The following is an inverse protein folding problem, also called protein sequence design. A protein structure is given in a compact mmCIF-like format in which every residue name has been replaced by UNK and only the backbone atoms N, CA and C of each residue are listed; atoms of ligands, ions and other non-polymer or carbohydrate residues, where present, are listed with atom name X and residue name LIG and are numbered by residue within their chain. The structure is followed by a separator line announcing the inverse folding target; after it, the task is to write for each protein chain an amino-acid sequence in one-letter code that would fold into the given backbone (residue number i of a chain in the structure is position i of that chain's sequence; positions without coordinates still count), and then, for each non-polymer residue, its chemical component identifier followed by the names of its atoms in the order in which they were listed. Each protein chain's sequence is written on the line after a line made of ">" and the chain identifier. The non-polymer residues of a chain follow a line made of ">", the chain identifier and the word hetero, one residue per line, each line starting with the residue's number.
data_IF_055918845049
#
_entry.id   IF_055918845049
#
_cell.length_a   1.000
_cell.length_b   1.000
_cell.length_c   1.000
_cell.angle_alpha   90.00
_cell.angle_beta   90.00
_cell.angle_gamma   90.00
#
_symmetry.space_group_name_H-M   'P 1'
#
loop_
_entity.id
_entity.type
_entity.pdbx_description
1 polymer ?
#
# COMPACT_ATOMS: atom_id res chain seq x y z
N UNK A 1 19.28 0.63 3.05
CA UNK A 1 19.40 1.81 2.30
C UNK A 1 18.02 2.32 1.85
N UNK A 2 16.86 2.40 2.50
CA UNK A 2 15.87 3.16 2.24
C UNK A 2 16.00 4.61 1.44
N UNK A 3 15.77 4.33 0.31
CA UNK A 3 15.95 5.69 -0.75
C UNK A 3 15.56 6.69 -0.24
N UNK A 4 16.46 7.89 -1.15
CA UNK A 4 16.12 9.21 -0.26
C UNK A 4 14.81 10.05 -1.00
N UNK A 5 13.85 9.15 -1.50
CA UNK A 5 12.22 9.80 -1.72
C UNK A 5 11.30 8.57 -1.41
N UNK A 6 11.01 8.96 -0.47
CA UNK A 6 9.94 8.20 0.41
C UNK A 6 8.27 7.93 -0.60
N UNK A 7 8.25 7.49 -1.41
CA UNK A 7 7.44 7.05 -2.33
C UNK A 7 5.85 6.98 -1.46
N UNK A 8 5.18 8.19 -1.60
CA UNK A 8 3.80 7.96 -0.95
C UNK A 8 2.86 7.44 -2.08
N UNK A 9 2.27 6.40 -1.57
CA UNK A 9 1.19 5.93 -1.94
C UNK A 9 -0.08 6.54 -2.16
N UNK A 10 -1.33 7.55 -2.83
CA UNK A 10 -2.21 8.01 -2.60
C UNK A 10 -3.24 7.74 -2.71
N UNK A 11 -4.39 8.07 -1.82
CA UNK A 11 -5.69 7.52 -1.70
C UNK A 11 -6.52 6.99 -2.83
N UNK A 12 -7.69 6.46 -2.69
CA UNK A 12 -8.87 6.20 -3.90
C UNK A 12 -9.53 7.31 -4.50
N UNK A 13 -9.39 8.06 -3.18
CA UNK A 13 -10.25 8.95 -3.37
C UNK A 13 -9.88 10.54 -3.99
N UNK A 14 -8.51 10.73 -4.33
CA UNK A 14 -8.07 11.71 -5.13
C UNK A 14 -7.33 12.81 -3.99
N UNK A 15 -7.23 12.11 -2.53
CA UNK A 15 -6.20 12.57 -1.70
C UNK A 15 -4.46 12.21 -1.91
N UNK A 16 -3.77 12.30 -1.52
CA UNK A 16 -2.25 12.63 -1.68
C UNK A 16 -1.86 11.23 -1.00
N UNK A 17 -2.84 10.82 -0.24
CA UNK A 17 -2.17 10.02 0.92
C UNK A 17 -2.90 9.05 1.21
N UNK A 18 -2.87 7.22 1.08
CA UNK A 18 -3.49 6.34 1.79
C UNK A 18 -3.61 6.11 2.92
N UNK A 19 -4.66 6.12 3.90
CA UNK A 19 -4.70 6.03 5.14
C UNK A 19 -6.37 5.23 5.59
N UNK A 20 -6.46 4.87 6.55
CA UNK A 20 -7.47 3.62 7.18
C UNK A 20 -8.62 3.96 7.58
N UNK A 21 -8.55 5.67 8.31
CA UNK A 21 -9.34 6.42 9.01
C UNK A 21 -10.17 7.23 8.07
N UNK A 22 -9.76 7.43 6.76
CA UNK A 22 -10.62 8.18 5.54
C UNK A 22 -10.62 7.26 4.66
N UNK A 23 -11.21 5.71 4.71
CA UNK A 23 -11.66 4.79 3.86
C UNK A 23 -11.49 5.07 2.50
N UNK A 24 -10.01 5.40 2.03
CA UNK A 24 -9.83 5.12 1.18
C UNK A 24 -8.67 4.20 0.34
N UNK A 25 -8.69 3.43 1.37
CA UNK A 25 -7.34 2.44 1.48
C UNK A 25 -7.85 1.02 1.04
N UNK A 26 -6.51 0.30 0.37
CA UNK A 26 -7.13 -0.89 -0.05
C UNK A 26 -5.87 -1.59 0.71
N UNK A 27 -6.55 -2.88 1.62
CA UNK A 27 -5.56 -4.12 2.92
C UNK A 27 -5.54 -4.85 1.97
N UNK A 28 -4.01 -4.96 2.35
CA UNK A 28 -3.56 -6.79 1.92
C UNK A 28 -4.27 -7.84 2.02
N UNK A 29 -5.16 -8.03 2.83
CA UNK A 29 -5.63 -8.72 3.01
C UNK A 29 -7.38 -8.48 2.68
N UNK A 30 -7.29 -8.21 1.88
CA UNK A 30 -9.04 -7.73 1.03
C UNK A 30 -8.96 -8.60 -0.06
N UNK A 31 -10.17 -8.96 -0.10
CA UNK A 31 -10.32 -9.78 -1.11
C UNK A 31 -10.94 -9.54 -2.65
N UNK A 32 -10.46 -10.11 -3.18
CA UNK A 32 -10.40 -9.84 -4.58
C UNK A 32 -11.99 -8.69 -5.21
N UNK A 33 -12.80 -9.11 -4.68
CA UNK A 33 -14.17 -8.65 -4.99
C UNK A 33 -14.18 -7.19 -4.35
N UNK A 34 -13.79 -6.84 -2.67
CA UNK A 34 -13.38 -6.45 -2.01
C UNK A 34 -12.23 -4.81 -2.54
N UNK A 35 -11.30 -5.55 -3.39
CA UNK A 35 -9.97 -4.53 -4.21
C UNK A 35 -10.80 -4.09 -5.60
N UNK A 36 -12.12 -4.87 -6.90
CA UNK A 36 -12.05 -4.82 -7.41
C UNK A 36 -13.58 -3.42 -7.54
N UNK A 37 -14.10 -3.82 -6.36
CA UNK A 37 -15.29 -2.47 -5.86
C UNK A 37 -14.74 -1.30 -5.11
N UNK A 38 -13.75 -1.28 -4.54
CA UNK A 38 -12.96 -0.12 -4.09
C UNK A 38 -12.27 0.55 -5.02
N UNK A 39 -11.73 -0.04 -6.14
CA UNK A 39 -10.99 0.72 -7.46
C UNK A 39 -11.54 1.32 -8.18
N UNK A 40 -13.24 0.21 -8.21
CA UNK A 40 -13.99 0.94 -9.37
C UNK A 40 -14.91 2.36 -8.77
N UNK A 41 -14.72 2.21 -7.55
CA UNK A 41 -15.04 3.53 -6.84
C UNK A 41 -14.35 4.98 -6.73
N UNK A 42 -12.67 4.78 -7.04
CA UNK A 42 -11.87 5.62 -7.50
C UNK A 42 -12.27 6.84 -7.74
N UNK A 43 -11.57 7.98 -7.52
CA UNK A 43 -12.03 9.85 -7.93
C UNK A 43 -11.36 10.17 -9.23
N UNK A 44 -12.13 10.14 -10.05
CA UNK A 44 -11.64 10.66 -11.39
C UNK A 44 -11.55 11.66 -12.00
N UNK A 45 -11.31 12.40 -12.83
CA UNK A 45 -12.32 13.38 -13.34
C UNK A 45 -12.95 13.21 -14.42
N UNK A 46 -13.70 13.76 -15.79
CA UNK A 46 -14.11 13.99 -16.98
C UNK A 46 -13.55 13.58 -18.08
N UNK A 47 -12.21 13.22 -17.80
CA UNK A 47 -11.73 12.90 -19.07
C UNK A 47 -11.18 14.22 -19.53
N UNK A 48 -9.79 13.88 -20.43
CA UNK A 48 -9.29 15.62 -21.40
C UNK A 48 -9.98 15.85 -22.56
N UNK A 49 -10.24 17.03 -22.66
CA UNK A 49 -11.30 18.01 -23.83
C UNK A 49 -10.11 17.80 -24.91
N UNK A 50 -8.58 17.74 -24.82
CA UNK A 50 -7.35 18.36 -25.89
C UNK A 50 -6.91 17.40 -25.67
N UNK A 51 -5.71 16.52 -26.69
CA UNK A 51 -4.84 16.41 -26.77
C UNK A 51 -3.71 16.72 -25.81
N UNK A 52 -3.00 15.76 -24.96
CA UNK A 52 -1.67 16.19 -23.86
C UNK A 52 -2.51 17.23 -23.09
N UNK A 53 -3.70 16.88 -22.71
CA UNK A 53 -3.70 17.81 -21.55
C UNK A 53 -3.08 17.24 -20.47
N UNK A 54 -2.84 18.09 -18.76
CA UNK A 54 -2.29 18.16 -18.01
C UNK A 54 -3.03 17.12 -16.62
N UNK A 55 -2.13 16.25 -16.09
CA UNK A 55 -3.23 15.20 -15.48
C UNK A 55 -3.74 15.99 -13.81
N UNK A 56 -5.30 15.50 -13.93
CA UNK A 56 -5.80 16.24 -12.27
C UNK A 56 -5.12 15.72 -11.19
N UNK A 57 -5.14 15.90 -10.55
CA UNK A 57 -4.60 15.17 -9.38
C UNK A 57 -5.36 13.80 -8.78
N UNK A 58 -6.72 13.56 -8.78
CA UNK A 58 -7.22 12.40 -8.65
C UNK A 58 -6.74 11.75 -9.93
N UNK A 59 -6.48 11.81 -11.08
CA UNK A 59 -6.27 11.00 -12.42
C UNK A 59 -4.49 10.66 -11.92
N UNK A 60 -3.91 11.49 -11.85
CA UNK A 60 -2.65 11.15 -11.16
C UNK A 60 -2.27 10.43 -10.43
N UNK A 61 -2.98 10.65 -9.27
CA UNK A 61 -2.95 9.56 -8.38
C UNK A 61 -3.54 7.72 -8.60
N UNK A 62 -3.94 7.75 -9.57
CA UNK A 62 -4.66 6.76 -9.84
C UNK A 62 -3.35 5.96 -11.17
N UNK A 63 -2.75 7.13 -11.82
CA UNK A 63 -1.43 6.50 -12.16
C UNK A 63 -0.27 6.20 -11.85
N UNK A 64 -0.02 7.03 -10.42
CA UNK A 64 0.93 6.58 -9.35
C UNK A 64 0.62 5.15 -8.65
N UNK A 65 -0.71 4.87 -8.84
CA UNK A 65 -1.35 3.80 -7.90
C UNK A 65 -0.59 2.62 -9.28
N UNK A 66 -1.02 2.71 -10.63
CA UNK A 66 -0.87 1.77 -11.50
C UNK A 66 0.93 1.79 -11.64
N UNK A 67 1.77 2.85 -11.72
CA UNK A 67 3.24 2.72 -11.85
C UNK A 67 4.20 1.87 -11.26
N UNK A 68 3.55 1.42 -9.29
CA UNK A 68 3.59 0.42 -8.61
C UNK A 68 3.38 -0.15 -8.44
N UNK A 69 2.46 -0.90 -9.26
CA UNK A 69 1.58 -2.53 -9.32
C UNK A 69 1.21 -3.40 -10.43
N UNK A 70 1.39 -2.40 -11.95
CA UNK A 70 1.07 -2.63 -13.40
C UNK A 70 2.44 -2.65 -14.22
N UNK A 71 2.33 -3.46 -14.76
CA UNK A 71 3.44 -3.53 -15.95
C UNK A 71 3.70 -2.43 -16.70
N UNK A 72 4.98 -1.90 -17.39
CA UNK A 72 4.79 -0.24 -17.63
C UNK A 72 4.42 -0.47 -19.05
N UNK A 73 3.83 -1.57 -19.82
CA UNK A 73 3.67 -1.53 -20.97
C UNK A 73 1.96 -0.62 -21.05
N UNK A 74 1.52 -1.29 -20.10
CA UNK A 74 0.12 -1.07 -19.25
C UNK A 74 -0.58 0.10 -18.92
N UNK A 75 0.63 0.96 -17.96
CA UNK A 75 0.41 2.49 -17.81
C UNK A 75 1.20 3.36 -19.37
N UNK A 76 2.09 2.62 -20.20
CA UNK A 76 1.99 3.57 -21.06
C UNK A 76 0.88 3.60 -22.06
N UNK A 77 0.18 2.24 -22.10
CA UNK A 77 -1.07 2.54 -22.75
C UNK A 77 -2.34 3.34 -22.28
N UNK A 78 -1.83 3.45 -21.06
CA UNK A 78 -3.58 4.65 -20.38
C UNK A 78 -2.24 5.56 -20.92
N UNK A 79 -1.50 6.17 -20.62
CA UNK A 79 -0.88 7.37 -20.84
C UNK A 79 -1.63 7.67 -22.11
N UNK A 80 -1.30 7.18 -23.23
CA UNK A 80 -1.38 7.40 -24.71
C UNK A 80 -2.68 7.31 -24.85
N UNK A 81 -3.75 6.58 -24.43
CA UNK A 81 -5.03 6.77 -24.23
C UNK A 81 -5.73 8.10 -23.32
N UNK A 82 -5.23 8.44 -22.76
CA UNK A 82 -5.28 10.14 -22.04
C UNK A 82 -4.71 11.13 -23.34
N UNK A 83 -3.48 10.93 -23.48
CA UNK A 83 -2.89 11.93 -23.87
C UNK A 83 -3.47 12.06 -25.80
N UNK A 84 -4.74 11.11 -26.27
CA UNK A 84 -5.36 11.15 -26.93
C UNK A 84 -6.99 11.00 -27.21
N UNK A 85 -7.51 11.68 -25.83
CA UNK A 85 -8.87 12.17 -25.37
C UNK A 85 -10.22 10.75 -25.38
N UNK A 86 -8.57 9.44 -25.81
CA UNK A 86 -9.33 8.12 -26.28
C UNK A 86 -9.64 7.28 -24.58
N UNK A 87 -9.48 7.61 -23.26
CA UNK A 87 -9.17 7.12 -22.27
C UNK A 87 -10.89 7.17 -21.44
N UNK A 88 -11.09 5.23 -21.50
CA UNK A 88 -11.93 4.97 -20.67
C UNK A 88 -11.94 4.65 -19.56
N UNK A 89 -12.28 5.27 -18.09
CA UNK A 89 -11.80 5.54 -16.74
C UNK A 89 -12.36 3.83 -15.92
N UNK A 90 -13.46 3.69 -17.06
CA UNK A 90 -14.10 2.50 -16.39
C UNK A 90 -13.16 1.02 -16.75
N UNK A 91 -12.36 0.85 -17.89
CA UNK A 91 -11.29 0.31 -18.66
C UNK A 91 -10.19 0.25 -17.72
N UNK A 92 -9.79 1.36 -17.63
CA UNK A 92 -8.64 1.81 -16.53
C UNK A 92 -8.55 0.92 -15.42
N UNK A 93 -9.61 1.12 -14.67
CA UNK A 93 -9.67 0.78 -13.22
C UNK A 93 -10.38 -0.26 -13.07
N UNK A 94 -10.69 -1.50 -14.39
CA UNK A 94 -10.75 -2.85 -14.31
C UNK A 94 -9.25 -3.31 -14.40
N UNK A 95 -8.86 -2.74 -15.31
CA UNK A 95 -7.13 -2.97 -15.55
C UNK A 95 -6.28 -3.41 -14.04
N UNK A 96 -6.86 -1.64 -13.49
CA UNK A 96 -5.80 -1.79 -12.46
C UNK A 96 -6.18 -2.46 -10.85
N UNK A 97 -6.95 -2.59 -11.26
CA UNK A 97 -8.09 -3.74 -10.08
C UNK A 97 -7.60 -5.22 -9.97
N UNK A 98 -7.12 -5.37 -11.46
CA UNK A 98 -6.88 -6.78 -11.40
C UNK A 98 -5.07 -7.10 -11.50
N UNK A 99 -4.72 -5.83 -11.59
CA UNK A 99 -2.85 -5.81 -11.27
C UNK A 99 -2.90 -5.66 -9.98
N UNK A 100 -3.42 -4.32 -9.41
CA UNK A 100 -3.74 -4.38 -8.02
C UNK A 100 -3.52 -6.51 -6.85
N UNK A 101 -4.97 -6.86 -7.49
CA UNK A 101 -5.38 -8.24 -7.05
C UNK A 101 -3.86 -9.50 -7.38
N UNK A 102 -3.31 -9.41 -8.51
CA UNK A 102 -2.04 -10.11 -9.26
C UNK A 102 -0.84 -9.64 -8.49
N UNK A 103 -0.95 -8.58 -8.03
CA UNK A 103 0.30 -8.46 -7.27
C UNK A 103 0.27 -8.64 -5.87
N UNK A 104 -1.10 -8.66 -5.39
CA UNK A 104 -0.64 -8.33 -3.67
C UNK A 104 -1.77 -10.53 -3.69
N UNK A 105 -1.84 -11.45 -4.41
CA UNK A 105 -2.32 -12.35 -4.08
C UNK A 105 -0.92 -12.86 -3.60
N UNK A 106 0.13 -13.20 -3.76
CA UNK A 106 1.38 -14.27 -3.09
C UNK A 106 1.59 -13.62 -1.63
N UNK A 107 1.54 -12.08 -1.59
CA UNK A 107 1.72 -11.66 0.04
C UNK A 107 -0.03 -12.14 0.88
N UNK A 108 -1.17 -12.14 0.10
CA UNK A 108 -2.27 -12.68 1.43
C UNK A 108 -2.11 -14.23 1.47
N UNK A 109 -1.88 -14.79 0.06
CA UNK A 109 -1.60 -16.29 0.36
C UNK A 109 -0.83 -16.93 1.53
N UNK A 110 -0.01 -15.95 1.31
CA UNK A 110 1.39 -16.29 2.81
C UNK A 110 0.58 -15.83 3.98
N UNK A 111 -0.08 -14.41 4.31
CA UNK A 111 -1.05 -14.32 5.20
C UNK A 111 -1.84 -15.09 5.64
N UNK A 112 -2.29 -15.72 4.66
CA UNK A 112 -3.37 -17.08 4.96
C UNK A 112 -2.58 -18.26 5.50
N UNK A 113 -1.67 -17.96 5.31
CA UNK A 113 -0.84 -19.47 5.36
C UNK A 113 -0.32 -19.14 6.88
N UNK A 114 0.15 -18.12 7.05
CA UNK A 114 0.99 -17.99 8.30
C UNK A 114 -0.33 -17.80 9.68
N UNK A 115 -1.55 -17.16 9.19
CA UNK A 115 -2.21 -17.39 10.22
C UNK A 115 -3.37 -18.18 10.21
N UNK A 116 -3.27 -19.54 9.67
CA UNK A 116 -3.53 -20.91 9.87
C UNK A 116 -2.50 -21.79 10.42
N UNK A 117 -1.11 -21.35 11.48
CA UNK A 117 -0.06 -21.36 11.88
C UNK A 117 -0.37 -21.15 13.13
N UNK A 118 -1.20 -21.85 13.73
CA UNK A 118 -1.45 -20.63 15.18
C UNK A 118 0.59 -20.73 16.32
N UNK A 119 0.91 -22.24 16.02
CA UNK A 119 2.18 -22.80 16.78
C UNK A 119 3.15 -21.35 16.12
N UNK A 120 3.59 -21.37 14.79
CA UNK A 120 4.70 -20.59 14.58
C UNK A 120 4.22 -18.77 14.73
N UNK A 121 2.71 -18.72 14.97
CA UNK A 121 2.57 -16.72 15.49
C UNK A 121 3.39 -17.10 16.74
N UNK A 122 2.68 -17.66 18.06
CA UNK A 122 3.15 -18.00 18.93
C UNK A 122 4.64 -17.71 18.95
N UNK A 123 5.77 -18.57 18.36
CA UNK A 123 6.92 -18.44 18.36
C UNK A 123 7.28 -17.39 18.00
N UNK A 124 6.85 -16.66 16.97
CA UNK A 124 7.54 -15.70 16.35
C UNK A 124 7.05 -14.27 17.92
N UNK A 125 5.82 -14.49 18.28
CA UNK A 125 5.25 -13.28 18.78
C UNK A 125 6.39 -13.52 20.06
N UNK A 126 6.29 -14.70 20.83
CA UNK A 126 7.79 -14.99 22.03
C UNK A 126 8.97 -15.01 21.85
N UNK A 127 9.39 -14.69 20.73
CA UNK A 127 10.87 -14.76 20.11
C UNK A 127 11.34 -13.05 20.22
N UNK A 128 10.34 -12.59 19.63
CA UNK A 128 9.82 -10.74 19.67
C UNK A 128 10.09 -10.67 20.94
N UNK A 129 9.15 -10.83 21.78
CA UNK A 129 9.35 -10.36 23.35
C UNK A 129 10.58 -10.61 24.02
N UNK A 130 10.91 -11.97 23.80
CA UNK A 130 12.42 -12.05 24.42
C UNK A 130 13.36 -11.12 24.18
N UNK A 131 13.82 -10.89 22.58
CA UNK A 131 14.79 -9.89 22.47
C UNK A 131 14.50 -8.41 22.80
N UNK A 132 13.23 -7.88 22.57
CA UNK A 132 12.80 -6.70 22.92
C UNK A 132 13.19 -6.64 24.66
N UNK A 133 12.48 -7.89 25.56
CA UNK A 133 12.87 -7.72 26.70
C UNK A 133 14.57 -7.35 27.13
N UNK A 134 15.28 -8.31 26.39
CA UNK A 134 16.87 -7.98 26.68
C UNK A 134 17.38 -6.70 26.39
N UNK A 135 17.31 -6.18 25.12
CA UNK A 135 17.34 -4.75 24.76
C UNK A 135 16.96 -3.74 25.78
N UNK A 136 15.75 -3.94 26.13
CA UNK A 136 15.20 -2.82 27.71
C UNK A 136 16.02 -3.49 28.98
N UNK A 137 16.04 -4.25 29.26
CA UNK A 137 16.69 -5.23 29.91
C UNK A 137 18.16 -4.43 30.32
N UNK A 138 18.87 -4.39 29.17
CA UNK A 138 19.84 -3.49 29.59
C UNK A 138 20.01 -1.92 29.24
N UNK A 139 18.78 -1.62 28.51
CA UNK A 139 18.80 -0.22 28.72
C UNK A 139 18.77 0.03 30.03
N UNK A 140 17.77 -0.47 30.58
CA UNK A 140 17.48 -0.29 32.30
C UNK A 140 18.41 -0.47 33.47
N UNK A 141 19.34 -1.73 32.99
CA UNK A 141 20.15 -1.55 33.76
C UNK A 141 21.43 0.01 33.91
N UNK A 142 21.67 0.29 32.77
CA UNK A 142 22.61 1.29 32.09
C UNK A 142 21.79 2.99 33.00
N UNK A 143 20.62 2.94 32.70
CA UNK A 143 19.79 3.70 33.52
C UNK A 143 19.56 3.80 34.88
N UNK A 144 19.38 2.63 35.39
CA UNK A 144 19.41 2.47 36.70
C UNK A 144 20.64 3.10 37.83
N UNK A 145 22.31 2.50 36.57
CA UNK A 145 23.27 2.96 37.23
C UNK A 145 23.43 4.04 37.26
N UNK A 146 23.19 4.55 36.19
CA UNK A 146 23.52 6.38 36.10
C UNK A 146 22.23 7.25 37.26
N UNK A 147 20.89 6.65 37.50
CA UNK A 147 20.09 7.29 38.58
C UNK A 147 20.74 6.82 39.79
N UNK A 148 21.86 5.56 39.96
CA UNK A 148 22.24 5.87 41.26
C UNK A 148 21.42 4.77 42.26
N UNK A 149 20.23 4.42 41.22
CA UNK A 149 19.52 3.23 41.54
C UNK A 149 20.36 1.69 41.88
N UNK A 150 20.50 1.46 43.20
CA UNK A 150 21.33 0.29 43.30
C UNK A 150 20.21 -0.80 43.56
N UNK A 151 21.03 -2.37 42.98
CA UNK A 151 20.32 -3.17 42.94
C UNK A 151 20.19 -3.65 44.20
N UNK A 152 19.78 -4.33 45.14
CA UNK A 152 19.24 -5.08 46.41
C UNK A 152 19.94 -6.28 46.52
#
# INVERSE_FOLDING_TARGET
>A
NFGSELVKIPGLDGSGKMGKSEGNCLYLADTDEAIRKKVMKAVTDAGPTEPDSPLSEPVRNIFTIMEAVSDPSTVAYFREQYARCAIRYGDLKKQLAEDIIRHIAPIRERMQAIAADENYLHQVVGDGAAAARRSADETLREVRAIMGIKPF
#
